data_IF_834778075087
#
_entry.id   IF_834778075087
#
_cell.length_a   1.000
_cell.length_b   1.000
_cell.length_c   1.000
_cell.angle_alpha   90.00
_cell.angle_beta   90.00
_cell.angle_gamma   90.00
#
_symmetry.space_group_name_H-M   'P 1'
#
loop_
_entity.id
_entity.type
_entity.pdbx_description
1 polymer ?
#
# COMPACT_ATOMS: atom_id res chain seq x y z
N UNK A 1 -3.72 32.81 13.56
CA UNK A 1 -2.51 31.60 13.34
C UNK A 1 -1.62 32.11 14.23
N UNK A 2 -0.81 31.22 15.08
CA UNK A 2 0.35 31.84 15.80
C UNK A 2 1.50 32.65 14.85
N UNK A 3 2.24 33.18 15.42
CA UNK A 3 3.13 33.57 14.04
C UNK A 3 4.63 32.35 14.42
N UNK A 4 4.93 31.89 12.95
CA UNK A 4 6.06 31.03 12.55
C UNK A 4 7.02 31.53 13.52
N UNK A 5 7.68 30.19 13.88
CA UNK A 5 9.05 30.49 14.30
C UNK A 5 10.31 30.73 13.23
N UNK A 6 11.12 31.42 13.54
CA UNK A 6 11.76 31.20 12.42
C UNK A 6 13.28 30.61 12.39
N UNK A 7 13.74 29.34 11.75
CA UNK A 7 14.86 28.64 11.84
C UNK A 7 15.70 28.90 11.01
N UNK A 8 16.91 29.16 11.12
CA UNK A 8 18.08 29.40 10.58
C UNK A 8 18.01 27.98 10.10
N UNK A 9 18.56 27.60 8.58
CA UNK A 9 18.91 26.22 8.42
C UNK A 9 20.74 26.00 7.78
N UNK A 10 21.63 25.29 8.26
CA UNK A 10 22.64 24.84 7.44
C UNK A 10 23.05 24.75 6.29
N UNK A 11 23.72 25.33 5.62
CA UNK A 11 23.62 24.60 4.26
C UNK A 11 23.07 23.74 3.28
N UNK A 12 23.77 23.07 3.78
CA UNK A 12 23.85 21.23 3.34
C UNK A 12 22.28 20.92 3.73
N UNK A 13 21.26 21.02 4.55
CA UNK A 13 19.85 20.89 4.45
C UNK A 13 18.98 21.98 3.60
N UNK A 14 19.50 23.12 3.50
CA UNK A 14 19.02 23.73 2.16
C UNK A 14 19.08 23.12 1.15
N UNK A 15 20.33 22.63 0.72
CA UNK A 15 20.87 21.72 -0.35
C UNK A 15 19.98 20.80 -0.61
N UNK A 16 20.05 20.01 0.59
CA UNK A 16 18.56 18.73 0.99
C UNK A 16 17.43 19.11 0.69
N UNK A 17 16.72 20.21 0.91
CA UNK A 17 15.11 20.28 0.37
C UNK A 17 15.53 20.65 -1.08
N UNK A 18 16.15 21.23 -1.17
CA UNK A 18 16.46 21.69 -3.11
C UNK A 18 16.22 20.00 -4.04
N UNK A 19 17.33 19.34 -3.17
CA UNK A 19 17.26 17.87 -4.14
C UNK A 19 16.03 16.89 -3.90
N UNK A 20 15.52 17.21 -3.14
CA UNK A 20 14.43 16.65 -2.72
C UNK A 20 13.47 17.55 -3.67
N UNK A 21 13.14 18.34 -3.57
CA UNK A 21 11.75 18.90 -4.38
C UNK A 21 12.11 18.93 -5.77
N UNK A 22 13.31 19.16 -6.34
CA UNK A 22 13.38 19.41 -7.71
C UNK A 22 14.30 18.25 -8.56
N UNK A 23 14.88 17.33 -8.20
CA UNK A 23 15.54 15.60 -7.74
C UNK A 23 14.65 14.68 -7.90
N UNK A 24 14.52 14.46 -6.63
CA UNK A 24 13.99 13.17 -6.06
C UNK A 24 12.66 12.97 -6.54
N UNK A 25 11.87 13.89 -5.82
CA UNK A 25 10.18 14.16 -6.65
C UNK A 25 10.09 14.06 -8.01
N UNK A 26 10.65 14.71 -8.73
CA UNK A 26 10.39 14.39 -10.32
C UNK A 26 10.75 12.87 -10.63
N UNK A 27 12.05 12.47 -10.57
CA UNK A 27 12.94 11.23 -10.64
C UNK A 27 12.00 10.35 -10.60
N UNK A 28 10.90 10.15 -9.31
CA UNK A 28 10.05 9.00 -9.07
C UNK A 28 8.63 9.42 -9.72
N UNK A 29 8.29 10.18 -9.92
CA UNK A 29 6.87 10.73 -10.83
C UNK A 29 7.26 10.38 -12.30
N UNK A 30 8.44 10.60 -12.82
CA UNK A 30 8.67 10.25 -14.27
C UNK A 30 8.91 8.55 -14.17
N UNK A 31 9.40 7.69 -13.21
CA UNK A 31 9.81 6.75 -13.05
C UNK A 31 7.80 6.10 -13.29
N UNK A 32 7.00 6.70 -12.30
CA UNK A 32 5.59 5.84 -11.94
C UNK A 32 5.15 6.00 -12.95
N UNK A 33 5.50 6.90 -13.85
CA UNK A 33 3.80 7.47 -15.30
C UNK A 33 4.96 6.36 -16.46
N UNK A 34 6.03 6.29 -16.44
CA UNK A 34 6.62 5.56 -17.57
C UNK A 34 5.72 4.13 -17.12
N UNK A 35 6.02 3.47 -15.67
CA UNK A 35 5.59 2.50 -15.51
C UNK A 35 4.08 2.50 -15.74
N UNK A 36 3.19 3.32 -15.56
CA UNK A 36 2.07 3.33 -15.88
C UNK A 36 1.59 2.82 -17.23
N UNK A 37 2.31 3.96 -17.98
CA UNK A 37 2.06 3.59 -19.41
C UNK A 37 2.37 2.39 -19.75
N UNK A 38 3.66 1.86 -19.39
CA UNK A 38 3.67 0.19 -20.04
C UNK A 38 3.03 -0.36 -19.60
N UNK A 39 2.78 -0.66 -18.10
CA UNK A 39 1.78 -1.57 -17.53
C UNK A 39 0.17 -1.63 -18.12
N UNK A 40 -0.13 -0.29 -18.82
CA UNK A 40 -1.62 -0.17 -19.15
C UNK A 40 -1.66 -1.18 -20.42
N UNK A 41 -0.96 -1.84 -20.72
CA UNK A 41 -0.96 -3.20 -22.02
C UNK A 41 -1.51 -4.18 -21.47
N UNK A 42 -1.51 -4.63 -20.36
CA UNK A 42 -1.48 -5.90 -19.53
C UNK A 42 -2.83 -6.48 -18.93
N UNK A 43 -3.83 -7.66 -19.18
CA UNK A 43 -4.74 -7.35 -18.62
C UNK A 43 -4.70 -8.36 -17.42
N UNK A 44 -3.77 -8.58 -17.44
CA UNK A 44 -3.28 -9.64 -15.87
C UNK A 44 -3.97 -8.92 -14.31
N UNK A 45 -4.81 -9.96 -13.68
CA UNK A 45 -5.37 -9.22 -12.66
C UNK A 45 -4.87 -8.53 -11.78
N UNK A 46 -3.71 -9.33 -11.43
CA UNK A 46 -2.34 -8.94 -10.38
C UNK A 46 -1.52 -7.55 -10.80
N UNK A 47 -1.59 -7.87 -12.25
CA UNK A 47 -0.72 -6.32 -12.45
C UNK A 47 -1.87 -5.00 -12.57
N UNK A 48 -3.28 -5.72 -12.67
CA UNK A 48 -4.27 -4.23 -12.53
C UNK A 48 -4.32 -3.72 -11.39
N UNK A 49 -4.35 -4.43 -10.51
CA UNK A 49 -4.06 -3.97 -8.64
C UNK A 49 -3.06 -2.99 -8.69
N UNK A 50 -1.58 -3.62 -9.40
CA UNK A 50 -0.30 -2.89 -9.43
C UNK A 50 -0.45 -1.65 -10.28
N UNK A 51 -1.33 -1.45 -11.23
CA UNK A 51 -1.42 -0.45 -12.39
C UNK A 51 -2.61 0.76 -11.44
N UNK A 52 -3.59 0.45 -11.06
CA UNK A 52 -4.18 1.24 -10.39
C UNK A 52 -3.78 1.76 -8.92
N UNK A 53 -2.88 1.18 -8.28
CA UNK A 53 -1.85 1.62 -7.58
C UNK A 53 -1.06 2.68 -7.89
N UNK A 54 -0.52 2.45 -9.12
CA UNK A 54 -0.06 3.82 -9.71
C UNK A 54 -0.59 5.18 -10.22
N UNK A 55 -1.77 4.21 -10.65
CA UNK A 55 -2.52 5.92 -11.05
C UNK A 55 -3.03 6.65 -9.27
N UNK A 56 -3.62 5.79 -8.35
CA UNK A 56 -3.25 6.41 -7.30
C UNK A 56 -2.58 7.19 -6.78
N UNK A 57 -1.07 6.80 -6.95
CA UNK A 57 -0.07 7.29 -6.60
C UNK A 57 0.05 8.46 -7.29
N UNK A 58 0.54 8.39 -8.92
CA UNK A 58 0.34 9.97 -9.47
C UNK A 58 -0.48 10.64 -9.21
N UNK A 59 -2.10 10.63 -8.80
CA UNK A 59 -3.09 11.48 -8.62
C UNK A 59 -2.28 12.25 -7.56
N UNK A 60 -1.78 11.25 -6.30
CA UNK A 60 -1.61 12.20 -4.82
C UNK A 60 -0.44 12.96 -5.35
N UNK A 61 0.44 12.23 -5.80
CA UNK A 61 1.85 12.92 -6.04
C UNK A 61 1.69 14.64 -7.02
N UNK A 62 0.84 14.07 -8.16
CA UNK A 62 0.47 15.16 -8.93
C UNK A 62 -0.29 16.37 -7.69
N UNK A 63 -1.50 16.12 -7.03
CA UNK A 63 -1.70 17.08 -5.88
C UNK A 63 -0.73 17.61 -5.07
N UNK A 64 -0.22 16.76 -4.72
CA UNK A 64 1.15 17.71 -4.02
C UNK A 64 1.78 18.68 -4.75
N UNK A 65 2.25 17.58 -5.73
CA UNK A 65 3.01 19.08 -6.68
C UNK A 65 2.50 20.42 -6.87
N UNK A 66 1.13 20.60 -7.07
CA UNK A 66 0.21 21.71 -7.72
C UNK A 66 0.13 22.63 -5.91
N UNK A 67 -0.09 21.60 -5.26
CA UNK A 67 -0.04 22.42 -3.82
C UNK A 67 0.81 22.95 -3.53
N UNK A 68 1.90 22.41 -3.84
CA UNK A 68 3.35 23.06 -3.25
C UNK A 68 3.46 24.37 -4.28
N UNK A 69 3.71 24.16 -5.90
CA UNK A 69 4.23 25.09 -6.35
C UNK A 69 3.02 26.45 -6.78
N UNK A 70 1.91 25.61 -6.67
CA UNK A 70 0.57 26.97 -6.57
C UNK A 70 0.07 27.62 -5.30
N UNK A 71 0.11 26.95 -4.63
CA UNK A 71 -0.79 27.06 -2.66
C UNK A 71 0.37 26.87 -2.06
N UNK A 72 1.56 26.91 -2.10
CA UNK A 72 2.78 27.04 -0.96
C UNK A 72 1.84 26.32 0.32
N UNK A 73 1.53 24.71 -0.37
CA UNK A 73 1.14 23.79 0.69
C UNK A 73 -0.39 24.13 1.32
N UNK A 74 -1.00 25.66 1.31
CA UNK A 74 -2.31 26.04 1.82
C UNK A 74 -3.40 25.27 1.61
N UNK A 75 -3.49 24.39 0.12
CA UNK A 75 -4.24 23.75 0.05
C UNK A 75 -5.01 22.60 0.34
N UNK A 76 -5.63 22.81 1.34
CA UNK A 76 -6.69 21.28 1.94
C UNK A 76 -7.12 20.28 1.10
N UNK A 77 -7.74 20.82 0.19
CA UNK A 77 -8.33 19.21 -0.65
C UNK A 77 -7.09 19.01 -1.63
N UNK A 78 -6.07 19.56 -1.71
CA UNK A 78 -4.76 19.08 -2.64
C UNK A 78 -3.76 17.82 -1.75
N UNK A 79 -3.75 18.77 -0.37
CA UNK A 79 -3.05 17.42 0.42
C UNK A 79 -4.08 16.40 0.77
N UNK A 80 -5.38 16.64 1.41
CA UNK A 80 -6.23 15.66 1.13
C UNK A 80 -6.29 14.58 0.50
N UNK A 81 -5.98 14.96 -0.92
CA UNK A 81 -5.95 14.38 -1.81
C UNK A 81 -4.99 13.21 -2.10
N UNK A 82 -3.70 14.03 -2.00
CA UNK A 82 -2.03 12.96 -1.70
C UNK A 82 -2.30 12.23 -0.70
N UNK A 83 -2.87 12.34 0.40
CA UNK A 83 -2.60 12.04 1.48
C UNK A 83 -3.80 10.53 1.86
N UNK A 84 -4.82 10.53 1.03
CA UNK A 84 -5.83 9.59 0.90
C UNK A 84 -5.33 8.56 -0.82
N UNK A 85 -4.06 9.27 -1.71
CA UNK A 85 -3.94 9.03 -2.30
C UNK A 85 -2.45 7.94 -2.36
N UNK A 86 -2.01 8.15 -0.98
CA UNK A 86 -0.42 7.33 -0.54
C UNK A 86 -1.40 6.45 0.27
N UNK A 87 -2.62 6.21 0.80
CA UNK A 87 -3.46 5.38 1.56
C UNK A 87 -3.56 4.33 0.47
N UNK A 88 -4.41 4.82 -0.53
CA UNK A 88 -5.00 3.75 -1.32
C UNK A 88 -3.81 2.89 -2.60
N UNK A 89 -2.50 3.67 -2.65
CA UNK A 89 -1.37 3.42 -3.34
C UNK A 89 -1.01 1.58 -2.42
N UNK A 90 -1.06 2.76 -1.14
CA UNK A 90 0.22 1.12 -0.47
C UNK A 90 -1.09 0.03 0.01
N UNK A 91 -2.46 0.42 -0.28
CA UNK A 91 -3.85 -0.58 -0.22
C UNK A 91 -3.29 -1.45 -1.79
N UNK A 92 -2.96 -0.86 -2.51
CA UNK A 92 -3.16 -1.51 -4.12
C UNK A 92 -2.04 -2.73 -4.04
N UNK A 93 -0.54 -1.84 -3.73
CA UNK A 93 0.27 -2.67 -4.04
C UNK A 93 0.54 -3.75 -2.84
N UNK A 94 -0.20 -3.56 -1.64
CA UNK A 94 -0.48 -4.85 -1.26
C UNK A 94 -1.28 -6.04 -1.49
N UNK A 95 -2.04 -5.23 -2.51
CA UNK A 95 -3.30 -6.40 -2.94
C UNK A 95 -2.29 -7.10 -3.95
N UNK A 96 -1.56 -6.16 -4.96
CA UNK A 96 -1.04 -6.56 -5.87
C UNK A 96 0.14 -7.59 -5.53
N UNK A 97 0.96 -7.27 -4.06
CA UNK A 97 1.96 -8.17 -4.09
C UNK A 97 1.21 -9.46 -3.88
N UNK A 98 0.06 -9.77 -2.65
CA UNK A 98 -0.42 -10.86 -2.60
C UNK A 98 -1.56 -11.74 -3.36
N UNK A 99 -1.65 -10.90 -4.81
CA UNK A 99 -2.18 -11.46 -5.66
C UNK A 99 -1.14 -12.55 -6.73
N UNK A 100 0.37 -11.36 -6.46
CA UNK A 100 1.25 -12.00 -7.28
C UNK A 100 1.58 -13.30 -6.60
N UNK A 101 2.04 -13.15 -5.07
CA UNK A 101 2.26 -14.40 -4.23
C UNK A 101 1.48 -15.52 -4.18
N UNK A 102 -0.22 -15.32 -4.22
CA UNK A 102 -0.95 -16.41 -4.53
C UNK A 102 -0.35 -17.20 -5.67
N UNK A 103 -0.66 -16.43 -6.97
CA UNK A 103 -1.08 -16.79 -8.47
C UNK A 103 0.19 -17.44 -8.68
N UNK A 104 1.25 -16.68 -8.15
CA UNK A 104 2.32 -17.58 -8.77
C UNK A 104 3.14 -17.90 -8.20
N UNK A 105 2.94 -18.08 -7.17
CA UNK A 105 4.03 -18.77 -5.76
C UNK A 105 3.40 -19.77 -5.50
N UNK A 106 2.08 -19.47 -4.49
CA UNK A 106 1.96 -20.48 -3.12
C UNK A 106 0.55 -21.30 -4.28
N UNK A 107 0.06 -20.88 -5.11
CA UNK A 107 -1.36 -21.18 -5.69
C UNK A 107 -2.12 -21.56 -4.47
N UNK A 108 -2.42 -20.88 -2.98
CA UNK A 108 -3.09 -20.95 -2.06
C UNK A 108 -4.49 -20.96 -2.08
N UNK A 109 -4.85 -19.86 -3.14
CA UNK A 109 -6.43 -19.71 -4.08
C UNK A 109 -7.19 -20.25 -5.22
N UNK A 110 -5.98 -21.02 -5.98
CA UNK A 110 -6.19 -21.77 -7.12
C UNK A 110 -6.52 -22.82 -7.02
N UNK A 111 -7.76 -23.19 -7.48
CA UNK A 111 -8.56 -24.53 -7.55
C UNK A 111 -8.06 -25.94 -8.50
N UNK A 112 -7.36 -25.19 -9.28
CA UNK A 112 -6.55 -26.20 -10.75
C UNK A 112 -5.16 -26.49 -10.21
N UNK A 113 -4.93 -25.80 -9.30
CA UNK A 113 -3.76 -26.08 -8.47
C UNK A 113 -3.36 -26.50 -7.24
N UNK A 114 -1.96 -27.45 -6.93
CA UNK A 114 -1.82 -27.96 -5.43
C UNK A 114 -1.48 -26.55 -4.99
N UNK A 115 -1.66 -25.90 -3.62
CA UNK A 115 -0.68 -24.97 -2.84
C UNK A 115 0.58 -25.81 -2.43
N UNK A 116 1.69 -24.57 -3.15
CA UNK A 116 3.13 -24.76 -2.61
C UNK A 116 3.78 -25.17 -1.48
N UNK A 117 2.39 -24.66 -0.46
CA UNK A 117 2.87 -24.82 0.98
C UNK A 117 2.26 -26.22 1.38
N UNK A 118 1.39 -26.90 0.42
CA UNK A 118 0.79 -28.56 0.62
C UNK A 118 1.96 -29.32 1.61
N UNK A 119 3.20 -29.37 1.07
CA UNK A 119 4.35 -30.31 1.68
C UNK A 119 4.91 -29.86 3.03
N UNK A 120 4.56 -28.62 3.61
CA UNK A 120 4.12 -28.28 5.15
C UNK A 120 2.93 -28.94 5.91
N UNK A 121 1.82 -28.63 5.35
CA UNK A 121 0.88 -29.46 5.48
C UNK A 121 0.02 -30.67 5.33
N UNK A 122 1.23 -31.32 4.87
CA UNK A 122 1.11 -32.74 4.16
C UNK A 122 -0.19 -33.13 3.09
N UNK A 123 -1.14 -32.36 3.35
CA UNK A 123 -2.14 -32.84 2.62
C UNK A 123 -3.08 -31.13 2.63
N UNK A 124 -3.76 -30.98 1.47
CA UNK A 124 -4.92 -29.79 1.96
C UNK A 124 -5.92 -29.66 2.29
N UNK A 125 -6.40 -28.97 3.70
CA UNK A 125 -7.05 -29.26 4.40
C UNK A 125 -8.39 -29.12 4.08
N UNK A 126 -8.61 -28.03 2.72
CA UNK A 126 -9.02 -26.79 2.02
C UNK A 126 -9.89 -27.99 1.51
N UNK A 127 -9.29 -28.89 0.57
CA UNK A 127 -9.47 -29.97 0.03
C UNK A 127 -10.43 -30.87 0.42
N UNK A 128 -10.02 -31.31 2.02
CA UNK A 128 -11.31 -31.66 2.61
C UNK A 128 -12.00 -31.07 3.48
N UNK A 129 -12.50 -29.88 3.19
CA UNK A 129 -13.60 -29.07 3.51
C UNK A 129 -13.39 -29.06 5.17
N UNK A 130 -11.58 -28.71 5.78
CA UNK A 130 -11.25 -28.38 6.86
C UNK A 130 -10.86 -26.78 6.86
N UNK A 131 -10.64 -26.22 7.79
CA UNK A 131 -9.67 -24.82 7.97
C UNK A 131 -8.30 -24.94 7.27
N UNK A 132 -7.73 -24.19 6.54
CA UNK A 132 -6.87 -23.50 5.79
C UNK A 132 -5.59 -23.61 7.17
N UNK A 133 -4.58 -24.14 7.18
CA UNK A 133 -3.14 -24.44 8.75
C UNK A 133 -2.98 -22.65 8.97
N UNK A 134 -2.69 -22.35 7.75
CA UNK A 134 -1.98 -21.04 7.66
C UNK A 134 -2.96 -19.56 8.22
N UNK A 135 -4.73 -19.53 8.33
CA UNK A 135 -5.04 -19.09 9.00
C UNK A 135 -4.75 -18.36 10.19
N UNK A 136 -4.05 -19.18 10.99
CA UNK A 136 -3.76 -18.84 12.32
C UNK A 136 -2.74 -17.66 12.62
N UNK A 137 -2.01 -17.65 11.50
CA UNK A 137 -0.90 -16.81 11.13
C UNK A 137 -1.13 -15.81 10.67
N UNK A 138 -2.51 -15.86 9.95
CA UNK A 138 -3.28 -14.40 9.11
C UNK A 138 -3.74 -13.74 10.59
N UNK A 139 -4.53 -14.41 11.37
CA UNK A 139 -5.04 -14.26 12.40
C UNK A 139 -4.31 -13.52 13.63
N UNK A 140 -3.11 -13.53 14.11
CA UNK A 140 -1.90 -13.29 14.18
C UNK A 140 -1.55 -12.33 13.72
N UNK A 141 -1.22 -11.99 12.55
CA UNK A 141 -1.08 -10.81 11.90
C UNK A 141 -1.84 -9.58 11.75
N UNK A 142 -3.02 -10.26 11.74
CA UNK A 142 -4.50 -8.98 12.09
C UNK A 142 -3.89 -8.67 13.45
N UNK A 143 -4.23 -9.07 14.31
CA UNK A 143 -4.38 -8.70 16.10
C UNK A 143 -2.99 -8.28 16.03
N UNK A 144 -1.50 -8.34 15.53
CA UNK A 144 -0.46 -7.27 15.68
C UNK A 144 -0.67 -5.69 14.90
N UNK A 145 -1.23 -6.10 13.84
CA UNK A 145 -1.66 -4.94 12.80
C UNK A 145 -2.77 -3.88 13.43
N UNK A 146 -4.06 -4.57 14.31
CA UNK A 146 -4.68 -3.43 15.21
C UNK A 146 -3.63 -2.97 16.57
N UNK A 147 -2.96 -3.50 17.20
CA UNK A 147 -2.02 -3.15 18.44
C UNK A 147 -0.96 -2.27 17.90
N UNK A 148 -0.48 -1.94 16.82
CA UNK A 148 0.55 -0.95 16.04
C UNK A 148 -0.53 -0.37 15.79
N UNK A 149 -1.20 -0.28 15.24
CA UNK A 149 -2.33 0.67 14.66
C UNK A 149 -2.78 1.92 15.84
N UNK A 150 -2.83 1.43 16.66
CA UNK A 150 -2.97 1.94 17.91
C UNK A 150 -2.07 2.92 18.19
N UNK A 151 -0.70 2.86 18.15
CA UNK A 151 0.61 3.85 18.15
C UNK A 151 0.04 5.35 17.94
N UNK A 152 -0.10 5.65 17.00
CA UNK A 152 -0.53 7.12 16.12
C UNK A 152 -1.10 7.35 17.42
N UNK A 153 -2.33 7.36 18.15
CA UNK A 153 -3.09 7.83 18.80
C UNK A 153 -2.63 8.15 20.32
N UNK A 154 -1.45 7.51 20.70
CA UNK A 154 -0.72 8.17 21.71
C UNK A 154 -0.36 9.82 21.54
N UNK A 155 -0.01 9.98 20.41
CA UNK A 155 0.68 11.62 19.74
C UNK A 155 -1.08 12.64 20.36
N UNK A 156 -0.75 13.46 20.83
CA UNK A 156 -1.71 15.06 20.86
C UNK A 156 -2.52 14.90 19.09
N UNK A 157 -3.74 15.39 19.22
CA UNK A 157 -4.61 15.39 17.95
C UNK A 157 -4.05 16.19 16.83
N UNK A 158 -3.88 17.11 17.32
CA UNK A 158 -3.20 18.65 16.75
C UNK A 158 -2.14 19.26 17.51
N UNK A 159 -0.88 19.42 16.95
CA UNK A 159 -0.06 20.32 17.21
C UNK A 159 0.04 21.73 15.81
N UNK A 160 0.20 22.53 16.59
CA UNK A 160 0.12 23.92 15.87
C UNK A 160 0.99 24.55 15.50
N UNK A 161 2.41 24.42 15.14
CA UNK A 161 3.36 24.86 15.48
C UNK A 161 4.07 25.34 13.51
N UNK A 162 4.01 26.07 13.12
CA UNK A 162 4.13 26.77 11.77
C UNK A 162 5.99 27.12 11.93
N UNK A 163 6.41 26.59 11.17
CA UNK A 163 7.93 27.07 11.13
C UNK A 163 8.03 27.80 9.70
N UNK A 164 8.71 28.68 10.06
CA UNK A 164 9.66 29.85 8.78
C UNK A 164 10.58 29.23 8.35
N UNK A 165 11.48 28.68 7.73
CA UNK A 165 12.76 28.27 6.73
C UNK A 165 13.14 29.09 5.90
N UNK A 166 14.53 29.05 5.89
CA UNK A 166 15.15 29.70 4.80
C UNK A 166 15.91 28.80 3.90
N UNK A 167 15.82 29.07 2.62
CA UNK A 167 16.19 27.59 1.72
C UNK A 167 17.02 28.83 0.57
N UNK A 168 17.59 28.90 0.27
CA UNK A 168 19.11 29.88 -0.28
C UNK A 168 18.42 31.35 -0.43
N UNK A 169 17.34 32.01 0.52
CA UNK A 169 17.40 33.57 0.48
C UNK A 169 15.94 33.59 0.25
N UNK A 170 15.26 32.34 0.03
CA UNK A 170 13.84 32.29 0.16
C UNK A 170 13.22 31.51 1.51
N UNK A 171 12.08 32.24 1.60
CA UNK A 171 11.38 31.80 2.95
C UNK A 171 10.57 31.10 2.55
N UNK A 172 10.37 29.45 3.21
CA UNK A 172 9.42 28.57 3.34
C UNK A 172 8.97 28.40 4.67
N UNK A 173 7.53 28.28 4.35
CA UNK A 173 6.93 28.11 5.62
C UNK A 173 6.45 26.13 5.99
N UNK A 174 6.68 25.61 6.35
CA UNK A 174 6.47 24.76 6.88
C UNK A 174 5.40 24.52 7.96
N UNK A 175 4.14 24.41 7.46
CA UNK A 175 3.04 24.24 8.39
C UNK A 175 2.36 22.93 7.85
N UNK A 176 1.89 21.84 9.18
CA UNK A 176 1.08 20.56 9.23
C UNK A 176 -0.39 21.52 10.00
N UNK A 177 -1.40 21.89 8.63
CA UNK A 177 -2.20 22.00 8.94
C UNK A 177 -3.33 20.96 10.10
N UNK A 178 -3.87 21.47 11.33
CA UNK A 178 -4.78 20.66 12.43
C UNK A 178 -5.63 19.41 11.02
N UNK A 179 -6.30 19.56 10.12
CA UNK A 179 -7.03 18.44 9.33
C UNK A 179 -5.97 17.09 9.04
N UNK A 180 -5.00 18.18 8.33
CA UNK A 180 -3.67 16.92 8.07
C UNK A 180 -3.79 16.23 9.33
N UNK A 181 -3.30 16.53 10.24
CA UNK A 181 -2.76 15.58 11.52
C UNK A 181 -3.84 14.94 11.61
N UNK A 182 -5.27 15.80 11.97
CA UNK A 182 -6.62 14.22 12.14
C UNK A 182 -6.70 13.23 11.08
N UNK A 183 -6.41 13.81 9.90
CA UNK A 183 -6.63 12.36 9.10
C UNK A 183 -5.27 11.67 9.31
N UNK A 184 -3.90 11.97 9.57
CA UNK A 184 -3.29 10.91 9.90
C UNK A 184 -3.15 10.41 11.29
N UNK A 185 -3.15 11.12 12.23
CA UNK A 185 -2.64 10.70 13.72
C UNK A 185 -4.65 10.02 14.34
N UNK A 186 -5.31 10.15 13.39
CA UNK A 186 -6.81 9.81 13.62
C UNK A 186 -7.44 8.99 13.24
N UNK A 187 -7.87 9.40 11.82
CA UNK A 187 -8.64 8.74 10.84
C UNK A 187 -8.12 7.65 10.30
N UNK A 188 -7.00 7.98 10.00
CA UNK A 188 -6.23 6.83 9.16
C UNK A 188 -5.85 5.22 10.19
N UNK A 189 -5.22 5.62 11.40
CA UNK A 189 -5.08 4.84 12.48
C UNK A 189 -6.36 3.82 13.01
N UNK A 190 -7.60 4.47 13.18
CA UNK A 190 -9.01 4.49 13.45
C UNK A 190 -9.75 3.74 11.95
N UNK A 191 -9.65 3.82 11.12
CA UNK A 191 -9.26 2.99 9.61
C UNK A 191 -8.90 1.63 9.72
N UNK A 192 -7.56 1.47 10.13
CA UNK A 192 -6.76 0.51 10.23
C UNK A 192 -7.05 -0.30 11.50
N UNK A 193 -6.81 -0.43 12.52
CA UNK A 193 -7.76 -0.50 13.34
C UNK A 193 -9.42 -1.55 13.09
N UNK A 194 -10.67 -0.65 12.68
CA UNK A 194 -11.79 -0.97 12.53
C UNK A 194 -11.62 -2.26 11.06
N UNK A 195 -10.52 -2.14 9.84
CA UNK A 195 -10.63 -3.11 8.90
C UNK A 195 -9.54 -4.35 8.95
N UNK A 196 -8.99 -4.16 9.95
CA UNK A 196 -8.21 -5.43 10.92
C UNK A 196 -9.14 -6.05 11.22
N UNK A 197 -10.13 -5.18 12.50
CA UNK A 197 -10.91 -6.31 13.36
C UNK A 197 -11.82 -6.75 12.51
N UNK A 198 -12.48 -5.86 11.20
CA UNK A 198 -13.10 -6.91 9.96
C UNK A 198 -12.44 -7.76 9.77
N UNK A 199 -11.51 -7.73 9.23
CA UNK A 199 -10.35 -8.68 8.66
C UNK A 199 -10.87 -10.17 9.89
N UNK A 200 -10.60 -9.69 11.15
CA UNK A 200 -10.13 -10.99 12.41
C UNK A 200 -11.77 -11.68 12.10
N UNK A 201 -13.14 -10.53 12.60
CA UNK A 201 -14.31 -11.32 12.31
C UNK A 201 -14.51 -12.19 11.11
N UNK A 202 -14.31 -11.53 9.83
CA UNK A 202 -14.40 -12.64 8.94
C UNK A 202 -13.60 -13.93 9.10
N UNK A 203 -12.32 -14.00 9.35
CA UNK A 203 -11.20 -14.88 9.35
C UNK A 203 -12.26 -16.06 10.33
N UNK A 204 -12.24 -15.38 11.49
CA UNK A 204 -13.31 -16.25 12.43
C UNK A 204 -14.67 -17.15 11.79
N UNK A 205 -15.78 -16.20 12.10
CA UNK A 205 -16.64 -16.90 11.01
C UNK A 205 -16.45 -17.62 10.03
N UNK A 206 -15.75 -18.08 9.41
CA UNK A 206 -15.58 -18.83 8.10
C UNK A 206 -14.61 -19.86 8.12
N UNK A 207 -14.24 -21.32 7.46
CA UNK A 207 -13.75 -22.09 7.32
C UNK A 207 -13.00 -22.14 6.21
N UNK A 208 -13.23 -21.41 5.24
CA UNK A 208 -13.18 -20.89 4.37
C UNK A 208 -11.91 -20.66 4.17
N UNK A 209 -10.31 -20.78 3.19
CA UNK A 209 -9.25 -19.86 3.23
C UNK A 209 -10.20 -18.05 2.40
N UNK A 210 -9.34 -17.35 2.71
CA UNK A 210 -9.47 -15.68 2.73
C UNK A 210 -9.94 -15.92 1.16
N UNK A 211 -11.37 -15.58 1.13
CA UNK A 211 -11.72 -14.64 -0.23
C UNK A 211 -11.19 -13.58 -0.71
N UNK A 212 -11.42 -12.97 -1.78
CA UNK A 212 -11.18 -12.03 -2.35
C UNK A 212 -11.49 -10.83 -1.58
N UNK A 213 -13.12 -10.59 -0.51
CA UNK A 213 -13.27 -9.35 0.20
C UNK A 213 -11.97 -9.46 1.47
N UNK A 214 -11.14 -10.70 2.06
CA UNK A 214 -10.45 -10.80 3.37
C UNK A 214 -9.81 -10.22 2.91
N UNK A 215 -9.13 -10.48 1.38
CA UNK A 215 -6.99 -9.81 0.66
C UNK A 215 -7.60 -8.57 0.95
N UNK A 216 -9.15 -7.89 0.13
CA UNK A 216 -9.63 -6.61 -0.24
C UNK A 216 -9.16 -5.50 0.85
N UNK A 217 -10.07 -6.42 2.42
CA UNK A 217 -10.02 -5.25 3.34
C UNK A 217 -8.86 -5.51 4.69
N UNK A 218 -8.05 -6.71 4.25
CA UNK A 218 -6.71 -6.74 4.74
C UNK A 218 -5.75 -5.89 4.47
N UNK A 219 -5.57 -5.59 2.71
CA UNK A 219 -4.50 -4.90 2.09
C UNK A 219 -5.21 -3.03 2.30
N UNK A 220 -6.20 -3.13 2.40
CA UNK A 220 -6.98 -1.47 2.98
C UNK A 220 -6.04 -1.20 4.29
N UNK A 221 -6.80 -2.22 5.52
CA UNK A 221 -5.83 -1.96 6.67
C UNK A 221 -4.31 -2.08 6.80
N UNK A 222 -3.55 -2.49 5.92
CA UNK A 222 -2.20 -2.20 5.90
C UNK A 222 -1.78 -0.74 5.08
N UNK A 223 -2.15 -0.19 4.25
CA UNK A 223 -2.15 0.60 3.82
C UNK A 223 -2.88 1.64 4.52
N UNK A 224 -3.46 1.94 5.49
CA UNK A 224 -3.92 2.47 6.35
C UNK A 224 -2.51 2.46 7.39
N UNK A 225 -2.59 1.79 7.93
CA UNK A 225 -1.72 1.26 9.13
C UNK A 225 -0.26 1.91 8.79
N UNK A 226 0.28 1.66 7.77
CA UNK A 226 1.41 2.13 7.10
C UNK A 226 2.05 3.26 6.82
N UNK A 227 0.39 4.10 6.94
CA UNK A 227 0.91 5.53 6.12
C UNK A 227 0.57 6.23 7.31
N UNK A 228 -0.13 5.80 8.57
CA UNK A 228 -0.04 6.18 9.59
C UNK A 228 1.14 6.16 10.32
N UNK A 229 1.63 4.76 10.65
CA UNK A 229 2.98 4.26 11.59
C UNK A 229 3.61 5.52 10.63
N UNK A 230 4.14 5.07 9.48
CA UNK A 230 5.20 6.31 9.37
C UNK A 230 5.03 7.60 9.49
N UNK A 231 3.78 8.37 8.91
CA UNK A 231 3.99 10.10 9.45
C UNK A 231 3.90 9.98 10.84
N UNK A 232 3.65 9.42 11.76
CA UNK A 232 4.05 8.97 13.09
C UNK A 232 5.09 9.04 13.60
N UNK A 233 5.68 7.98 13.05
CA UNK A 233 7.53 7.49 13.62
C UNK A 233 8.07 9.17 12.65
N UNK A 234 8.00 9.26 11.72
CA UNK A 234 8.67 10.67 10.74
C UNK A 234 8.77 11.42 11.63
N UNK A 235 7.52 11.87 11.52
CA UNK A 235 7.37 13.43 12.62
C UNK A 235 8.07 13.37 14.30
N UNK A 236 7.71 12.22 14.56
CA UNK A 236 8.14 12.30 16.10
C UNK A 236 9.82 12.11 16.23
N UNK A 237 10.37 11.45 15.10
CA UNK A 237 12.15 11.72 14.64
C UNK A 237 12.05 12.96 13.85
N UNK A 238 11.78 13.50 13.33
CA UNK A 238 12.02 15.05 12.23
C UNK A 238 11.25 15.92 12.80
N UNK A 239 10.97 16.34 14.33
CA UNK A 239 9.91 17.14 14.62
C UNK A 239 10.89 18.42 15.11
N UNK A 240 11.98 18.32 15.01
CA UNK A 240 12.72 19.91 15.01
C UNK A 240 13.22 20.51 13.50
N UNK A 241 13.21 19.75 12.49
CA UNK A 241 13.46 19.56 11.38
C UNK A 241 12.66 19.25 9.93
N UNK A 242 11.94 19.96 9.91
CA UNK A 242 10.77 19.35 8.76
C UNK A 242 11.52 19.01 7.29
N UNK A 243 12.97 19.69 6.78
CA UNK A 243 13.50 18.99 6.14
C UNK A 243 13.72 17.65 5.85
N UNK A 244 14.37 16.85 7.10
CA UNK A 244 14.36 15.54 6.80
C UNK A 244 12.66 14.88 7.01
N UNK A 245 11.91 15.48 7.57
CA UNK A 245 10.68 14.87 7.40
C UNK A 245 10.21 14.53 5.89
N UNK A 246 10.27 15.69 5.44
CA UNK A 246 10.21 15.72 3.93
C UNK A 246 11.29 14.80 3.02
N UNK A 247 12.11 15.11 3.67
CA UNK A 247 13.36 13.90 2.61
C UNK A 247 12.86 12.43 2.79
N UNK A 248 12.72 12.21 4.19
CA UNK A 248 12.33 10.75 4.12
C UNK A 248 10.85 10.22 3.33
N UNK A 249 9.99 11.00 3.06
CA UNK A 249 9.05 11.05 3.07
C UNK A 249 9.05 10.08 1.12
N UNK A 250 9.71 11.43 0.60
CA UNK A 250 9.59 11.38 -0.97
C UNK A 250 11.01 10.45 -0.96
N UNK A 251 11.72 9.91 0.03
CA UNK A 251 12.68 8.64 -0.73
C UNK A 251 12.08 7.82 -0.29
N UNK A 252 10.58 7.33 1.04
CA UNK A 252 10.32 5.99 0.48
C UNK A 252 9.50 6.14 -0.50
N UNK A 253 8.86 7.19 -1.39
CA UNK A 253 7.97 7.05 -2.24
C UNK A 253 8.64 6.45 -3.51
N UNK A 254 10.22 7.48 -3.76
CA UNK A 254 11.53 6.78 -4.63
C UNK A 254 11.57 5.05 -4.44
N UNK A 255 11.80 5.12 -3.13
CA UNK A 255 12.24 3.28 -2.72
C UNK A 255 11.03 2.25 -3.28
N UNK A 256 10.11 2.79 -2.86
CA UNK A 256 8.46 1.94 -3.16
C UNK A 256 8.53 2.06 -5.15
N UNK A 257 8.81 3.20 -5.86
CA UNK A 257 8.15 3.14 -7.27
C UNK A 257 9.90 2.13 -7.75
N UNK A 258 10.63 2.22 -7.36
CA UNK A 258 12.28 1.68 -7.78
C UNK A 258 12.20 0.51 -7.86
N UNK A 259 11.31 -0.26 -5.93
CA UNK A 259 11.80 -1.61 -5.73
C UNK A 259 10.70 -1.95 -6.74
N UNK A 260 9.01 -1.34 -6.96
CA UNK A 260 8.62 -1.86 -8.46
C UNK A 260 9.13 -2.03 -9.74
N UNK A 261 9.80 -1.04 -10.04
CA UNK A 261 10.20 -1.52 -11.75
C UNK A 261 11.41 -2.28 -11.15
N UNK A 262 12.00 -2.66 -10.06
CA UNK A 262 12.94 -3.53 -9.74
C UNK A 262 12.90 -5.06 -10.41
N UNK A 263 11.15 -4.98 -9.61
CA UNK A 263 10.84 -6.05 -9.53
C UNK A 263 10.03 -6.61 -10.70
N UNK A 264 9.48 -5.36 -11.38
CA UNK A 264 9.47 -5.63 -12.60
C UNK A 264 9.96 -6.17 -13.76
N UNK A 265 11.41 -5.77 -14.20
CA UNK A 265 12.34 -6.09 -14.42
C UNK A 265 12.76 -7.26 -14.55
N UNK A 266 13.05 -7.87 -13.03
CA UNK A 266 13.88 -8.98 -12.54
C UNK A 266 12.58 -9.91 -13.24
N UNK A 267 11.18 -10.33 -12.88
CA UNK A 267 10.48 -10.92 -12.74
C UNK A 267 9.75 -11.05 -14.30
N UNK A 268 10.24 -9.83 -14.97
CA UNK A 268 9.41 -9.18 -16.66
C UNK A 268 8.72 -10.64 -17.58
N UNK A 269 9.49 -12.08 -17.61
CA UNK A 269 8.76 -13.06 -18.40
C UNK A 269 8.36 -14.07 -17.55
N UNK A 270 8.24 -14.28 -16.23
CA UNK A 270 7.10 -14.54 -15.49
C UNK A 270 5.78 -13.92 -14.99
N UNK A 271 5.66 -12.54 -14.86
CA UNK A 271 4.86 -11.11 -14.68
C UNK A 271 3.91 -11.06 -16.21
N UNK A 272 5.34 -10.27 -16.86
CA UNK A 272 4.80 -9.72 -18.34
C UNK A 272 4.42 -10.47 -19.07
N UNK A 273 4.87 -11.58 -19.50
CA UNK A 273 4.84 -12.58 -20.86
C UNK A 273 4.31 -13.66 -20.21
N UNK A 274 4.43 -14.68 -19.66
CA UNK A 274 3.71 -15.26 -19.28
C UNK A 274 2.26 -15.21 -19.04
N UNK A 275 1.01 -15.35 -19.82
CA UNK A 275 -0.19 -15.28 -19.81
C UNK A 275 -0.44 -16.03 -18.38
N UNK A 276 -1.05 -15.21 -17.22
CA UNK A 276 -1.70 -16.07 -16.44
C UNK A 276 -2.63 -17.15 -16.76
N UNK A 277 -2.40 -18.16 -16.25
CA UNK A 277 -3.04 -19.34 -16.60
C UNK A 277 -4.61 -18.46 -16.53
N UNK A 278 -5.19 -18.99 -17.49
CA UNK A 278 -6.83 -18.61 -17.89
C UNK A 278 -7.36 -19.18 -17.22
N UNK A 279 -7.63 -18.42 -15.67
CA UNK A 279 -8.70 -18.78 -14.82
C UNK A 279 -9.61 -19.43 -15.85
N UNK A 280 -9.77 -21.24 -15.78
CA UNK A 280 -10.81 -22.06 -16.77
C UNK A 280 -12.30 -21.20 -16.71
N UNK A 281 -12.71 -19.96 -17.33
CA UNK A 281 -14.00 -19.26 -17.49
C UNK A 281 -14.52 -20.84 -18.28
N UNK A 282 -15.17 -21.27 -17.63
CA UNK A 282 -15.76 -22.32 -18.84
C UNK A 282 -14.91 -23.64 -18.83
N UNK A 283 -14.62 -24.76 -17.62
CA UNK A 283 -15.35 -25.82 -17.87
C UNK A 283 -16.58 -25.75 -18.09
N UNK A 284 -17.23 -25.42 -18.84
CA UNK A 284 -18.78 -25.91 -19.14
C UNK A 284 -18.78 -27.88 -18.92
N UNK A 285 -19.77 -27.90 -18.19
CA UNK A 285 -20.13 -28.65 -17.26
C UNK A 285 -20.71 -29.14 -18.92
N UNK A 286 -19.56 -30.47 -19.42
CA UNK A 286 -20.02 -31.08 -20.55
C UNK A 286 -21.19 -32.32 -20.22
N UNK A 287 -22.41 -31.94 -19.88
CA UNK A 287 -23.73 -32.83 -19.92
C UNK A 287 -23.16 -34.23 -20.13
N UNK A 288 -23.39 -35.58 -18.89
CA UNK A 288 -23.39 -36.38 -19.23
C UNK A 288 -22.11 -37.79 -19.48
N UNK A 289 -21.70 -38.29 -18.86
CA UNK A 289 -21.92 -39.82 -19.51
C UNK A 289 -22.01 -40.56 -17.77
N UNK A 290 -23.35 -41.03 -17.12
CA UNK A 290 -23.51 -42.59 -16.55
C UNK A 290 -23.41 -43.14 -17.48
N UNK A 291 -22.30 -43.82 -18.26
CA UNK A 291 -22.07 -45.08 -18.77
C UNK A 291 -21.30 -46.13 -18.16
N UNK A 292 -22.46 -47.03 -17.16
CA UNK A 292 -21.49 -48.53 -17.31
C UNK A 292 -20.48 -48.99 -16.96
N UNK A 293 -20.12 -49.79 -15.95
CA UNK A 293 -18.82 -50.45 -15.88
C UNK A 293 -19.35 -51.42 -14.31
N UNK A 294 -20.25 -52.41 -14.84
CA UNK A 294 -20.78 -53.65 -14.17
C UNK A 294 -18.80 -54.34 -13.72
N UNK A 295 -19.27 -54.81 -12.28
CA UNK A 295 -18.20 -55.59 -11.73
C UNK A 295 -18.60 -56.82 -11.92
N UNK A 296 -17.96 -58.08 -12.77
CA UNK A 296 -18.56 -59.29 -12.38
C UNK A 296 -16.68 -59.94 -12.45
N UNK A 297 -16.99 -60.67 -10.96
CA UNK A 297 -16.23 -61.44 -10.71
C UNK A 297 -15.29 -61.57 -8.96
#
# INVERSE_FOLDING_TARGET
MPNPVDISLPIYLQALGVLNAWVLKPAYMLLGLFLLVRLARYAAEEIRWLWWGLVAFEIGEFACAVNFLGYQMASVPLEMTHNVGMVVTLGLFTMATLEIVDRRMLFQFAKARSCALVRFCRECPVRAGSSCRFKPLFVFVCSVGVLVSILPFTKPPVIDHPMRVQVFGHSVVCHHLPVYQMFENRVCPAAAVALFGACLIMLWRRNDPALFAERVVFSFALGCSLFAIFRFANHRINWDYPIWFDFWEESLEWVTIAGVALTLHLFRDRLLDDPAPAGEQGAGAGPNDPGKGTCHA
#
